data_IF_277848956519
#
_entry.id   IF_277848956519
#
_cell.length_a   1.000
_cell.length_b   1.000
_cell.length_c   1.000
_cell.angle_alpha   90.00
_cell.angle_beta   90.00
_cell.angle_gamma   90.00
#
_symmetry.space_group_name_H-M   'P 1'
#
loop_
_entity.id
_entity.type
_entity.pdbx_description
1 polymer ?
#
# COMPACT_ATOMS: atom_id res chain seq x y z
N UNK A 1 -4.97 -8.54 -1.29
CA UNK A 1 -4.35 -7.60 -2.09
C UNK A 1 -3.90 -5.85 -1.29
N UNK A 2 -2.63 -5.05 -1.72
CA UNK A 2 -2.17 -4.02 -1.51
C UNK A 2 -1.90 -2.86 -2.34
N UNK A 3 -2.71 -1.74 -2.22
CA UNK A 3 -2.76 -0.87 -3.17
C UNK A 3 -2.05 0.30 -2.57
N UNK A 4 -1.15 1.33 -3.05
CA UNK A 4 -0.17 2.63 -2.29
C UNK A 4 -0.72 3.02 -3.57
N UNK A 5 -1.69 4.38 -3.27
CA UNK A 5 -2.32 5.30 -4.13
C UNK A 5 -1.51 6.52 -3.52
N UNK A 6 -0.82 7.80 -4.42
CA UNK A 6 -0.44 9.27 -4.11
C UNK A 6 -0.17 9.61 -5.98
N UNK A 7 0.59 10.43 -5.92
CA UNK A 7 1.11 11.03 -7.15
C UNK A 7 1.23 9.78 -8.26
N UNK A 8 1.65 8.54 -7.71
CA UNK A 8 2.32 7.05 -8.40
C UNK A 8 1.22 6.50 -7.56
N UNK A 9 0.70 4.73 -8.30
CA UNK A 9 -0.15 3.95 -8.17
C UNK A 9 0.73 2.83 -8.41
N UNK A 10 0.93 2.15 -6.80
CA UNK A 10 1.74 0.33 -6.50
C UNK A 10 0.64 -0.46 -6.48
N UNK A 11 0.39 -1.29 -6.61
CA UNK A 11 -0.42 -2.43 -6.56
C UNK A 11 0.45 -3.78 -6.16
N UNK A 12 0.06 -4.10 -5.03
CA UNK A 12 0.76 -5.20 -4.64
C UNK A 12 0.14 -6.56 -4.60
N UNK A 13 0.56 -7.82 -4.94
CA UNK A 13 -0.36 -9.10 -4.39
C UNK A 13 0.11 -9.74 -3.12
N UNK A 14 -0.49 -10.66 -2.22
CA UNK A 14 0.04 -11.20 -1.25
C UNK A 14 -0.60 -12.02 -1.15
N UNK A 15 -0.02 -13.31 -0.11
CA UNK A 15 -0.93 -14.80 0.14
C UNK A 15 -1.91 -14.18 1.57
N UNK A 16 -3.02 -15.45 1.32
CA UNK A 16 -3.74 -15.39 2.29
C UNK A 16 -3.19 -16.11 3.80
N UNK A 17 -3.29 -15.72 4.93
CA UNK A 17 -2.46 -15.63 6.20
C UNK A 17 -1.15 -14.93 6.75
N UNK A 18 -0.86 -14.21 5.69
CA UNK A 18 -0.22 -13.60 6.28
C UNK A 18 -0.30 -12.29 6.84
N UNK A 19 0.33 -12.27 8.23
CA UNK A 19 0.41 -11.16 9.17
C UNK A 19 0.91 -10.07 9.31
N UNK A 20 2.02 -9.96 8.50
CA UNK A 20 3.21 -8.82 8.50
C UNK A 20 3.79 -8.81 7.17
N UNK A 21 3.29 -7.91 6.23
CA UNK A 21 3.52 -7.07 4.77
C UNK A 21 4.63 -6.46 4.79
N UNK A 22 5.78 -6.78 4.05
CA UNK A 22 6.65 -5.67 3.68
C UNK A 22 6.74 -4.93 2.41
N UNK A 23 5.90 -3.64 2.59
CA UNK A 23 6.13 -2.89 1.51
C UNK A 23 7.61 -1.77 0.81
N UNK A 24 8.21 -2.23 -0.52
CA UNK A 24 9.09 -1.47 -0.82
C UNK A 24 8.49 -0.47 -1.52
N UNK A 25 8.84 1.19 -0.95
CA UNK A 25 8.17 2.26 -0.93
C UNK A 25 9.56 3.29 -2.16
N UNK A 26 10.24 1.86 -2.63
CA UNK A 26 11.57 3.12 -3.43
C UNK A 26 10.89 2.95 -4.42
N UNK A 27 11.54 4.11 -5.32
CA UNK A 27 10.82 4.69 -6.30
C UNK A 27 9.85 5.61 -6.24
N UNK A 28 9.01 5.93 -5.47
CA UNK A 28 7.70 6.37 -5.23
C UNK A 28 8.53 7.86 -5.26
N UNK A 29 7.96 8.86 -5.51
CA UNK A 29 8.13 10.70 -5.62
C UNK A 29 8.09 11.03 -4.10
N UNK A 30 8.23 11.75 -3.47
CA UNK A 30 7.97 12.65 -2.42
C UNK A 30 6.37 13.09 -2.29
N UNK A 31 5.63 12.86 -1.33
CA UNK A 31 4.52 13.43 -1.59
C UNK A 31 3.35 11.98 -0.38
N UNK A 32 2.31 12.54 -0.28
CA UNK A 32 1.47 11.71 0.49
C UNK A 32 1.07 10.44 -0.39
N UNK A 33 0.75 9.30 0.80
CA UNK A 33 0.30 8.34 -0.08
C UNK A 33 -0.59 7.38 0.76
N UNK A 34 -1.46 6.97 0.19
CA UNK A 34 -2.43 6.07 1.18
C UNK A 34 -2.32 4.29 0.76
N UNK A 35 -1.66 3.92 1.43
CA UNK A 35 -1.72 2.16 1.44
C UNK A 35 -3.01 1.86 2.09
N UNK A 36 -3.60 0.91 1.15
CA UNK A 36 -4.90 0.35 1.41
C UNK A 36 -4.53 -1.05 1.36
N UNK A 37 -5.25 -2.19 2.17
CA UNK A 37 -5.25 -3.82 2.43
C UNK A 37 -7.13 -4.00 2.02
N UNK A 38 -6.95 -4.56 1.15
CA UNK A 38 -8.36 -5.11 0.60
C UNK A 38 -8.58 -7.03 0.26
N UNK A 39 -9.50 -7.64 0.52
CA UNK A 39 -9.86 -8.31 0.16
C UNK A 39 -11.15 -8.60 -0.84
N UNK A 40 -11.79 -8.01 -1.45
CA UNK A 40 -12.86 -7.36 -2.34
C UNK A 40 -13.50 -6.35 -1.66
N UNK A 41 -13.06 -6.35 -0.05
CA UNK A 41 -13.48 -5.08 0.68
C UNK A 41 -12.01 -4.72 0.99
N UNK A 42 -12.00 -3.52 1.28
CA UNK A 42 -11.17 -2.36 2.19
C UNK A 42 -11.37 -2.55 3.50
N UNK A 43 -10.47 -3.37 4.19
CA UNK A 43 -10.30 -3.95 5.56
C UNK A 43 -9.51 -2.75 6.72
N UNK A 44 -8.34 -2.62 5.81
CA UNK A 44 -7.50 -1.42 6.51
C UNK A 44 -6.57 -0.54 5.50
N UNK A 45 -6.26 0.92 6.28
CA UNK A 45 -6.00 1.74 5.31
C UNK A 45 -5.04 2.67 6.37
N UNK A 46 -4.11 3.00 5.69
CA UNK A 46 -3.01 4.00 6.55
C UNK A 46 -2.42 4.84 5.54
N UNK A 47 -2.48 6.03 6.18
CA UNK A 47 -2.12 7.34 5.39
C UNK A 47 -0.50 7.69 5.78
N UNK A 48 0.48 8.01 4.57
CA UNK A 48 2.04 8.26 4.92
C UNK A 48 2.66 9.04 4.13
N UNK A 49 3.42 9.69 4.28
CA UNK A 49 4.23 11.04 3.75
C UNK A 49 5.63 10.42 3.10
N UNK A 50 5.71 10.62 2.39
CA UNK A 50 6.93 10.16 1.92
C UNK A 50 7.95 11.76 1.91
N UNK A 51 9.07 11.75 2.32
CA UNK A 51 9.69 12.85 2.00
C UNK A 51 11.29 12.79 1.34
#
# INVERSE_FOLDING_TARGET
MIDVFGNTRKRLSYSSGETNIKINLGGLISGTYIIRVYNGKVWAYRKIVLQ
#
